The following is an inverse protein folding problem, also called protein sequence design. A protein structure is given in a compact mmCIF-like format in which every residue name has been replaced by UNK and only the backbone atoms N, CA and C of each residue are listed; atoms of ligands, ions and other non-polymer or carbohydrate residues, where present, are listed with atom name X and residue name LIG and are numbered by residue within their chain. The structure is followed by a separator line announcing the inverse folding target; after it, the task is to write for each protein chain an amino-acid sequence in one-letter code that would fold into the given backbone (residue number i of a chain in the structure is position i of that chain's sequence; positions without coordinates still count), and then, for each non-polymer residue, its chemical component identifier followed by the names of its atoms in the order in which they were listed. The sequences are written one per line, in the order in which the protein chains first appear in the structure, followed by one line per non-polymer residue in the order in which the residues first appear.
data_IF_170039380403
#
_entry.id   IF_170039380403
#
_cell.length_a   1.000
_cell.length_b   1.000
_cell.length_c   1.000
_cell.angle_alpha   90.00
_cell.angle_beta   90.00
_cell.angle_gamma   90.00
#
_symmetry.space_group_name_H-M   'P 1'
#
loop_
_entity.id
_entity.type
_entity.pdbx_description
1 polymer ?
#
# COMPACT_ATOMS: atom_id res chain seq x y z
N UNK A 1 -0.21 9.39 -19.75
CA UNK A 1 1.07 9.24 -19.56
C UNK A 1 1.65 8.29 -19.48
N UNK A 2 3.00 7.54 -19.59
CA UNK A 2 3.33 6.19 -18.78
C UNK A 2 4.00 6.74 -17.62
N UNK A 3 4.87 5.88 -17.18
CA UNK A 3 5.78 6.01 -15.92
C UNK A 3 7.54 6.59 -16.65
N UNK A 4 7.79 7.07 -15.93
CA UNK A 4 9.51 7.07 -16.60
C UNK A 4 10.27 6.29 -16.91
N UNK A 5 10.56 6.27 -18.05
CA UNK A 5 11.56 4.89 -18.44
C UNK A 5 12.14 4.18 -17.51
N UNK A 6 13.01 5.08 -16.38
CA UNK A 6 13.83 4.72 -15.41
C UNK A 6 13.48 4.34 -14.46
N UNK A 7 11.57 4.28 -13.86
CA UNK A 7 11.03 3.43 -13.16
C UNK A 7 11.00 2.21 -13.33
N UNK A 8 10.49 2.65 -14.94
CA UNK A 8 9.99 0.80 -15.52
C UNK A 8 11.09 -0.50 -15.39
N UNK A 9 12.75 0.49 -15.93
CA UNK A 9 13.56 -0.54 -15.90
C UNK A 9 13.84 -0.79 -14.17
N UNK A 10 13.39 0.02 -13.55
CA UNK A 10 13.79 -0.37 -12.25
C UNK A 10 12.75 -1.58 -11.53
N UNK A 11 11.84 -1.66 -12.10
CA UNK A 11 11.01 -2.82 -11.80
C UNK A 11 11.17 -3.90 -12.94
N UNK A 12 11.42 -3.66 -14.03
CA UNK A 12 11.76 -4.91 -14.98
C UNK A 12 13.42 -5.81 -14.48
N UNK A 13 14.27 -5.04 -13.60
CA UNK A 13 14.88 -5.53 -12.71
C UNK A 13 14.91 -6.66 -11.91
N UNK A 14 13.48 -6.68 -11.20
CA UNK A 14 13.07 -7.57 -10.79
C UNK A 14 12.41 -9.36 -10.78
N UNK A 15 12.89 -10.19 -10.50
CA UNK A 15 12.25 -11.76 -10.86
C UNK A 15 11.40 -11.50 -10.17
N UNK A 16 9.95 -11.32 -10.99
CA UNK A 16 8.25 -11.68 -10.66
C UNK A 16 8.36 -12.48 -9.89
N UNK A 17 8.62 -13.70 -10.00
CA UNK A 17 8.99 -15.22 -9.00
C UNK A 17 9.88 -15.00 -7.99
N UNK A 18 10.55 -13.95 -7.62
CA UNK A 18 11.59 -14.13 -6.26
C UNK A 18 10.34 -14.22 -5.47
N UNK A 19 10.55 -14.60 -4.07
CA UNK A 19 10.15 -14.96 -2.92
C UNK A 19 11.00 -13.75 -1.85
N UNK A 20 11.90 -12.80 -2.74
CA UNK A 20 12.44 -11.79 -1.72
C UNK A 20 11.61 -10.57 -1.67
N UNK A 21 10.82 -10.26 -0.78
CA UNK A 21 10.01 -8.72 -0.85
C UNK A 21 11.06 -7.55 -0.83
N UNK A 22 12.53 -7.41 -0.40
CA UNK A 22 13.44 -6.50 -0.66
C UNK A 22 13.40 -6.06 -2.34
N UNK A 23 13.64 -6.87 -3.18
CA UNK A 23 13.58 -6.95 -4.36
C UNK A 23 13.01 -5.52 -4.50
N UNK A 24 11.77 -5.68 -4.63
CA UNK A 24 10.95 -4.40 -4.53
C UNK A 24 10.82 -2.80 -3.98
N UNK A 25 11.66 -3.01 -2.69
CA UNK A 25 11.78 -2.04 -1.78
C UNK A 25 12.30 -1.02 -2.67
N UNK A 26 13.49 -0.70 -3.75
CA UNK A 26 14.17 -0.19 -4.23
C UNK A 26 13.39 0.55 -5.29
N UNK A 27 12.52 -0.31 -6.28
CA UNK A 27 11.45 0.15 -7.12
C UNK A 27 10.27 1.03 -7.02
N UNK A 28 9.68 0.74 -5.58
CA UNK A 28 9.11 0.94 -4.89
C UNK A 28 9.23 2.59 -4.34
N UNK A 29 10.58 2.47 -4.07
CA UNK A 29 11.00 3.99 -3.13
C UNK A 29 11.04 4.78 -4.49
N UNK A 30 11.65 4.47 -5.23
CA UNK A 30 12.19 5.13 -6.55
C UNK A 30 11.17 6.03 -6.90
N UNK A 31 9.40 5.25 -6.65
CA UNK A 31 8.34 5.19 -7.93
C UNK A 31 8.00 6.74 -6.55
N UNK A 32 8.17 6.50 -5.33
CA UNK A 32 6.99 7.39 -4.57
C UNK A 32 7.83 8.54 -4.28
N UNK A 33 9.26 8.26 -4.16
CA UNK A 33 10.03 9.26 -4.53
C UNK A 33 9.49 10.50 -5.90
N UNK A 34 9.34 10.09 -6.77
CA UNK A 34 8.66 10.44 -8.21
C UNK A 34 7.06 11.18 -7.65
N UNK A 35 6.35 10.53 -7.06
CA UNK A 35 4.99 11.02 -7.18
C UNK A 35 4.74 11.84 -5.80
N UNK A 36 5.78 11.08 -4.58
CA UNK A 36 5.71 12.23 -3.47
C UNK A 36 7.15 13.17 -3.16
N UNK A 37 7.08 14.07 -4.57
CA UNK A 37 8.70 14.42 -4.21
C UNK A 37 9.07 15.38 -2.73
N UNK A 38 10.21 15.43 -2.07
CA UNK A 38 10.51 16.50 -1.00
C UNK A 38 10.23 18.06 -1.15
N UNK A 39 10.38 18.21 -2.72
CA UNK A 39 9.96 19.77 -2.75
C UNK A 39 8.54 20.09 -2.36
N UNK A 40 7.23 19.27 -2.56
CA UNK A 40 6.05 19.37 -1.97
C UNK A 40 6.09 18.64 -0.41
N UNK A 41 6.94 18.88 0.55
CA UNK A 41 7.01 18.81 2.23
C UNK A 41 6.96 17.50 1.93
N UNK A 42 6.35 16.21 1.10
CA UNK A 42 6.62 14.89 1.63
C UNK A 42 7.80 14.13 2.33
N UNK A 43 7.41 13.23 3.13
CA UNK A 43 8.94 12.51 3.50
C UNK A 43 8.78 11.08 3.58
N UNK A 44 8.85 10.27 2.89
CA UNK A 44 9.13 8.84 2.55
C UNK A 44 9.80 8.25 3.99
N UNK A 45 9.07 7.03 4.61
CA UNK A 45 9.43 6.79 5.99
C UNK A 45 9.43 5.31 5.50
N UNK A 46 10.29 4.45 5.13
CA UNK A 46 10.08 3.16 5.66
C UNK A 46 10.06 2.48 7.31
N UNK A 47 9.20 1.64 7.52
CA UNK A 47 9.17 1.27 8.77
C UNK A 47 9.70 -0.35 8.92
N UNK A 48 10.61 -0.29 8.99
CA UNK A 48 11.18 -2.39 9.24
C UNK A 48 10.51 -2.77 10.51
N UNK A 49 9.02 -3.35 10.50
CA UNK A 49 8.58 -4.05 11.92
C UNK A 49 9.31 -5.33 11.95
N UNK A 50 10.34 -5.30 12.93
CA UNK A 50 10.78 -7.01 13.61
C UNK A 50 9.70 -8.05 13.95
N UNK A 51 9.84 -9.02 13.47
CA UNK A 51 8.42 -9.67 13.98
C UNK A 51 8.23 -9.96 15.32
N UNK A 52 7.15 -9.30 15.68
CA UNK A 52 6.66 -9.07 17.15
C UNK A 52 6.12 -10.11 17.55
N UNK A 53 5.72 -11.42 17.29
CA UNK A 53 5.86 -12.66 17.33
C UNK A 53 6.43 -13.56 16.37
N UNK A 54 7.33 -14.65 16.99
CA UNK A 54 8.00 -16.00 16.67
C UNK A 54 7.22 -16.38 15.22
N UNK A 55 7.52 -16.54 14.47
CA UNK A 55 6.15 -17.32 12.79
C UNK A 55 5.89 -15.60 11.74
N UNK A 56 6.28 -14.84 12.13
CA UNK A 56 6.23 -13.45 11.84
C UNK A 56 7.10 -13.04 10.40
N UNK A 57 6.36 -12.88 9.16
CA UNK A 57 7.14 -12.67 8.60
C UNK A 57 7.80 -11.03 8.39
N UNK A 58 9.41 -10.81 8.47
CA UNK A 58 9.47 -9.19 7.99
C UNK A 58 8.53 -8.28 7.11
N UNK A 59 8.21 -7.11 7.48
CA UNK A 59 7.32 -6.64 6.51
C UNK A 59 7.95 -5.02 6.67
N UNK A 60 8.23 -4.32 5.49
CA UNK A 60 8.13 -3.04 5.30
C UNK A 60 7.36 -2.31 5.11
N UNK A 61 6.41 -1.60 5.70
CA UNK A 61 5.69 -0.53 5.35
C UNK A 61 5.97 0.68 5.24
N UNK A 62 5.74 1.75 3.69
CA UNK A 62 6.24 2.93 3.30
C UNK A 62 5.26 3.88 3.92
N UNK A 63 5.54 4.80 5.03
CA UNK A 63 4.66 5.96 5.06
C UNK A 63 5.09 6.66 4.27
N UNK A 64 4.05 7.56 3.60
CA UNK A 64 4.44 8.92 2.99
C UNK A 64 3.69 9.89 4.34
N UNK A 65 4.67 10.64 4.93
CA UNK A 65 4.16 11.77 5.80
C UNK A 65 4.33 12.74 5.44
N UNK A 66 3.45 13.99 5.67
CA UNK A 66 3.39 15.24 5.71
C UNK A 66 3.90 16.12 6.54
N UNK A 67 4.22 17.36 6.70
CA UNK A 67 4.28 17.91 8.12
C UNK A 67 3.77 17.36 9.51
N UNK A 68 4.37 17.50 10.17
CA UNK A 68 5.14 17.19 11.81
C UNK A 68 4.22 15.72 11.96
N UNK A 69 4.91 14.80 10.65
CA UNK A 69 5.34 13.59 10.91
C UNK A 69 3.82 12.84 10.88
N UNK A 70 2.72 13.42 10.28
CA UNK A 70 1.47 12.93 9.88
C UNK A 70 1.31 11.61 8.92
N UNK A 71 0.96 10.31 8.97
CA UNK A 71 0.66 9.50 8.01
C UNK A 71 -0.09 10.14 6.72
N UNK A 72 0.07 10.55 5.63
CA UNK A 72 -1.52 10.51 4.81
C UNK A 72 -1.53 9.69 3.42
N UNK A 73 -0.48 8.72 3.09
CA UNK A 73 -0.60 7.21 2.51
C UNK A 73 0.18 6.63 3.15
N UNK A 74 0.20 5.21 2.82
CA UNK A 74 1.14 4.26 3.15
C UNK A 74 1.07 2.92 1.79
N UNK A 75 2.06 2.34 2.03
CA UNK A 75 2.16 1.02 1.08
C UNK A 75 3.04 -0.14 1.65
N UNK A 76 2.43 -1.62 1.61
CA UNK A 76 2.33 -2.66 2.24
C UNK A 76 3.07 -3.56 0.89
N UNK A 77 3.97 -3.82 0.85
CA UNK A 77 5.03 -4.54 0.00
C UNK A 77 4.93 -5.82 -0.18
N UNK A 78 4.60 -6.77 -0.68
CA UNK A 78 4.97 -8.27 -0.17
C UNK A 78 5.71 -8.30 -1.78
N UNK A 79 5.84 -9.96 -1.99
CA UNK A 79 6.87 -10.65 -3.28
C UNK A 79 5.44 -11.17 -4.38
N UNK A 80 5.16 -10.66 -5.43
CA UNK A 80 4.20 -11.61 -6.69
C UNK A 80 3.43 -12.76 -6.31
N UNK A 81 4.85 -13.74 -5.83
CA UNK A 81 3.70 -15.37 -6.16
C UNK A 81 3.36 -15.03 -4.47
N UNK A 82 2.72 -14.24 -3.91
CA UNK A 82 1.96 -14.39 -2.47
C UNK A 82 0.53 -14.23 -3.02
N UNK A 83 0.34 -13.66 -4.25
CA UNK A 83 -0.94 -13.07 -4.72
C UNK A 83 -1.28 -14.71 -5.22
N UNK A 84 -0.82 -15.82 -5.68
CA UNK A 84 -1.42 -17.42 -5.86
C UNK A 84 -1.72 -17.72 -4.59
N UNK A 85 -1.45 -17.44 -3.29
CA UNK A 85 -1.89 -18.51 -2.26
C UNK A 85 -2.63 -17.92 -1.21
N UNK A 86 -3.73 -18.62 -0.93
CA UNK A 86 -4.81 -18.09 0.07
C UNK A 86 -4.72 -17.31 1.19
N UNK A 87 -3.68 -18.31 2.00
CA UNK A 87 -2.92 -17.96 3.21
C UNK A 87 -2.61 -16.23 3.52
N UNK A 88 -1.46 -16.12 2.31
CA UNK A 88 0.00 -14.98 2.50
C UNK A 88 -1.77 -14.02 1.97
N UNK A 89 -2.60 -14.09 0.99
CA UNK A 89 -3.65 -12.71 0.93
C UNK A 89 -4.15 -12.66 2.07
N UNK A 90 -4.73 -13.71 2.59
CA UNK A 90 -5.41 -13.37 3.58
C UNK A 90 -4.80 -12.56 4.80
N UNK A 91 -3.56 -12.74 5.10
CA UNK A 91 -2.38 -12.33 5.76
C UNK A 91 -2.30 -10.92 5.76
N UNK A 92 -2.19 -10.32 4.26
CA UNK A 92 -1.79 -9.02 3.57
C UNK A 92 -3.36 -8.55 3.97
N UNK A 93 -4.16 -8.90 3.71
CA UNK A 93 -5.45 -8.22 4.00
C UNK A 93 -5.66 -7.77 5.71
N UNK A 94 -5.31 -8.45 6.23
CA UNK A 94 -5.62 -8.38 7.76
C UNK A 94 -4.41 -7.28 8.23
N UNK A 95 -3.23 -7.13 7.80
CA UNK A 95 -2.36 -6.44 8.01
C UNK A 95 -2.69 -5.17 7.99
N UNK A 96 -2.99 -4.87 6.61
CA UNK A 96 -3.41 -3.65 5.84
C UNK A 96 -4.64 -2.88 7.21
N UNK A 97 -6.01 -4.12 7.46
CA UNK A 97 -6.52 -3.38 8.49
C UNK A 97 -6.05 -3.14 9.74
N UNK A 98 -5.17 -3.51 10.27
CA UNK A 98 -4.66 -3.69 11.25
C UNK A 98 -3.80 -2.21 11.20
N UNK A 99 -3.03 -1.95 10.16
CA UNK A 99 -2.79 -1.07 10.11
C UNK A 99 -3.48 0.95 10.08
N UNK A 100 -4.39 0.63 9.17
CA UNK A 100 -5.40 1.57 9.49
C UNK A 100 -6.24 1.38 10.82
N UNK A 101 -6.48 0.78 11.78
CA UNK A 101 -6.27 0.56 13.03
C UNK A 101 -5.30 1.23 13.34
N UNK A 102 -4.50 1.29 13.71
CA UNK A 102 -3.23 1.89 14.01
C UNK A 102 -3.05 3.18 13.92
N UNK A 103 -3.25 3.58 12.71
CA UNK A 103 -3.46 5.35 12.48
C UNK A 103 -4.77 6.02 12.60
N UNK A 104 -5.45 5.12 12.87
CA UNK A 104 -7.31 5.66 13.10
C UNK A 104 -6.95 6.00 14.79
N UNK A 105 -6.71 5.09 14.99
CA UNK A 105 -6.45 5.42 16.83
C UNK A 105 -6.12 7.19 17.10
N UNK A 106 -4.96 7.50 16.28
CA UNK A 106 -4.29 8.57 16.47
C UNK A 106 -4.79 9.49 15.44
N UNK A 107 -6.00 9.65 15.17
CA UNK A 107 -7.03 10.47 14.74
C UNK A 107 -6.45 11.24 13.43
N UNK A 108 -6.36 10.88 11.83
CA UNK A 108 -5.36 11.33 10.74
C UNK A 108 -6.47 12.76 10.37
N UNK A 109 -5.30 13.24 9.93
CA UNK A 109 -4.79 14.66 9.72
C UNK A 109 -5.93 14.93 8.24
N UNK A 110 -6.44 13.67 7.66
CA UNK A 110 -7.26 13.96 5.95
C UNK A 110 -8.47 13.09 6.32
N UNK A 111 -9.31 13.72 5.74
CA UNK A 111 -10.50 13.43 5.62
C UNK A 111 -10.26 11.79 4.80
N UNK A 112 -9.78 11.45 4.35
CA UNK A 112 -9.86 9.64 3.68
C UNK A 112 -7.90 9.97 3.85
N UNK A 113 -7.78 7.99 4.02
CA UNK A 113 -6.51 7.61 4.50
C UNK A 113 -6.75 6.62 3.29
N UNK A 114 -5.71 6.52 2.16
CA UNK A 114 -5.21 5.84 1.14
C UNK A 114 -3.94 5.08 1.89
N UNK A 115 -4.43 3.23 1.61
CA UNK A 115 -3.44 2.37 2.08
C UNK A 115 -3.14 1.28 0.63
N UNK A 116 -2.22 1.03 0.06
CA UNK A 116 -1.94 0.07 -0.81
C UNK A 116 -1.26 -1.11 -0.27
N UNK A 117 -1.68 -1.80 -0.88
CA UNK A 117 -1.42 -3.77 -0.51
C UNK A 117 -1.11 -3.96 -1.82
N UNK A 118 0.61 -3.92 -1.90
CA UNK A 118 1.22 -4.39 -3.30
C UNK A 118 1.63 -5.91 -3.17
N UNK A 119 1.17 -6.76 -4.08
CA UNK A 119 1.85 -8.05 -4.61
C UNK A 119 2.75 -7.98 -5.52
N UNK A 120 4.23 -7.91 -5.69
CA UNK A 120 4.92 -7.17 -6.90
C UNK A 120 4.23 -6.22 -7.20
N UNK A 121 4.07 -6.16 -8.24
CA UNK A 121 3.17 -5.12 -9.22
C UNK A 121 1.94 -4.77 -9.43
N UNK A 122 1.04 -5.94 -8.89
CA UNK A 122 -0.05 -5.87 -8.64
C UNK A 122 -0.81 -5.42 -7.38
N UNK A 123 -1.62 -4.58 -7.20
CA UNK A 123 -2.22 -3.76 -6.13
C UNK A 123 -3.53 -4.00 -6.02
N UNK A 124 -3.68 -3.40 -4.63
CA UNK A 124 -4.76 -2.93 -4.05
C UNK A 124 -5.32 -2.32 -3.33
N UNK A 125 -6.55 -1.24 -2.97
CA UNK A 125 -6.49 -0.25 -2.95
C UNK A 125 -7.27 -0.10 -1.72
N UNK A 126 -7.12 0.34 -0.54
CA UNK A 126 -7.99 0.57 0.65
C UNK A 126 -8.13 1.75 1.29
N UNK A 127 -9.14 2.01 1.21
CA UNK A 127 -9.47 3.69 1.44
C UNK A 127 -10.73 3.63 2.97
N UNK A 128 -10.08 4.58 3.67
CA UNK A 128 -10.91 4.55 4.73
C UNK A 128 -11.17 6.08 4.88
N UNK A 129 -12.56 6.26 5.06
CA UNK A 129 -13.31 7.78 4.99
C UNK A 129 -13.54 8.28 6.97
N UNK A 130 -13.28 9.52 7.01
CA UNK A 130 -13.24 9.71 8.38
C UNK A 130 -14.47 10.32 9.03
N UNK A 131 -15.34 10.67 7.92
CA UNK A 131 -16.29 11.11 8.46
C UNK A 131 -17.75 9.76 8.59
N UNK A 132 -17.36 8.77 7.96
CA UNK A 132 -18.29 7.54 8.37
C UNK A 132 -17.51 6.56 8.83
N UNK A 133 -16.47 6.53 9.09
CA UNK A 133 -15.57 5.87 10.06
C UNK A 133 -15.80 4.21 8.91
N UNK A 134 -15.64 4.21 7.68
CA UNK A 134 -15.35 3.23 6.97
C UNK A 134 -14.49 2.88 6.00
N UNK A 135 -14.21 1.37 6.18
CA UNK A 135 -12.86 1.13 5.67
C UNK A 135 -13.73 0.79 4.61
N UNK A 136 -12.83 0.18 3.23
CA UNK A 136 -13.04 -0.03 1.79
C UNK A 136 -11.41 -0.94 1.54
N UNK A 137 -11.63 -1.93 1.29
CA UNK A 137 -12.76 -3.25 0.72
C UNK A 137 -13.38 -3.67 2.06
N UNK A 138 -14.93 -4.05 1.75
CA UNK A 138 -15.60 -4.40 3.48
C UNK A 138 -14.03 -5.92 3.97
N UNK A 139 -14.56 -6.27 4.86
CA UNK A 139 -13.71 -7.21 5.20
C UNK A 139 -14.46 -8.45 4.82
N UNK A 140 -14.32 -9.87 4.58
CA UNK A 140 -15.16 -10.79 4.21
C UNK A 140 -14.89 -11.72 5.51
N UNK A 141 -15.62 -12.24 5.87
CA UNK A 141 -15.89 -12.76 7.00
C UNK A 141 -15.64 -14.33 6.25
N UNK A 142 -14.56 -15.09 7.31
CA UNK A 142 -14.24 -16.65 6.70
C UNK A 142 -15.42 -17.49 7.22
N UNK A 143 -15.94 -18.33 6.53
CA UNK A 143 -16.59 -19.25 6.64
C UNK A 143 -16.34 -20.56 7.94
N UNK A 144 -17.21 -20.81 8.49
CA UNK A 144 -16.96 -21.38 9.45
C UNK A 144 -16.91 -23.25 9.07
N UNK A 145 -17.08 -23.26 8.40
CA UNK A 145 -17.27 -24.97 7.52
C UNK A 145 -16.20 -25.06 6.63
N UNK A 146 -15.82 -23.98 5.55
CA UNK A 146 -15.09 -24.06 4.43
C UNK A 146 -13.77 -23.27 4.66
N UNK A 147 -12.90 -23.76 4.01
CA UNK A 147 -11.82 -23.08 3.71
C UNK A 147 -12.08 -22.22 2.49
N UNK A 148 -12.30 -20.63 2.75
CA UNK A 148 -13.14 -19.67 1.67
C UNK A 148 -11.86 -18.78 1.78
N UNK A 149 -11.53 -17.81 0.71
CA UNK A 149 -10.77 -16.71 0.22
C UNK A 149 -11.44 -15.57 0.91
N UNK A 150 -10.86 -15.49 2.26
CA UNK A 150 -10.78 -14.50 2.88
C UNK A 150 -10.76 -13.24 2.05
N UNK A 151 -9.30 -12.86 1.40
CA UNK A 151 -9.31 -11.76 0.50
C UNK A 151 -8.83 -12.27 -1.13
N UNK A 152 -10.10 -12.14 -1.36
CA UNK A 152 -10.11 -12.80 -3.16
C UNK A 152 -8.81 -12.27 -3.59
N UNK A 153 -8.25 -13.00 -4.72
CA UNK A 153 -7.16 -12.29 -5.54
C UNK A 153 -7.85 -11.17 -6.25
N UNK A 154 -8.79 -10.98 -7.38
CA UNK A 154 -9.47 -9.64 -7.66
C UNK A 154 -9.43 -8.76 -6.53
N UNK A 155 -9.08 -8.55 -5.44
CA UNK A 155 -8.46 -7.66 -4.64
C UNK A 155 -7.45 -7.14 -5.04
N UNK A 156 -6.60 -8.01 -5.38
CA UNK A 156 -5.08 -7.09 -6.12
C UNK A 156 -5.32 -7.06 -8.02
N UNK A 157 -6.67 -6.13 -8.27
CA UNK A 157 -6.51 -6.18 -9.99
C UNK A 157 -5.73 -5.07 -10.45
N UNK A 158 -5.27 -4.48 -10.04
CA UNK A 158 -4.65 -3.14 -10.35
C UNK A 158 -3.20 -4.11 -10.98
N UNK A 159 -2.61 -3.17 -12.15
CA UNK A 159 -1.46 -3.98 -12.45
C UNK A 159 -0.66 -2.88 -12.86
N UNK A 160 0.36 -2.10 -11.78
CA UNK A 160 0.88 -0.59 -11.74
C UNK A 160 1.34 -0.04 -12.79
N UNK A 161 2.36 -1.42 -13.69
CA UNK A 161 2.95 -1.05 -15.16
C UNK A 161 1.89 -0.80 -16.30
N UNK A 162 0.76 -1.31 -16.07
CA UNK A 162 0.02 -0.96 -17.09
C UNK A 162 -0.97 0.33 -17.14
N UNK A 163 -1.64 1.01 -18.24
CA UNK A 163 -2.59 2.19 -18.16
C UNK A 163 -3.00 2.00 -16.93
N UNK A 164 -4.14 1.04 -16.34
CA UNK A 164 -4.95 1.12 -15.77
C UNK A 164 -4.57 1.07 -14.23
N UNK A 165 -4.17 0.69 -14.42
CA UNK A 165 -2.94 0.85 -12.62
C UNK A 165 -2.41 1.94 -12.46
N UNK A 166 -1.36 2.44 -13.43
CA UNK A 166 -0.75 3.73 -13.23
C UNK A 166 -1.63 4.90 -13.06
N UNK A 167 -2.63 4.88 -14.02
CA UNK A 167 -4.26 6.25 -14.07
C UNK A 167 -4.36 5.66 -12.63
N UNK A 168 -4.46 4.32 -12.22
CA UNK A 168 -5.24 4.75 -10.58
C UNK A 168 -4.46 5.19 -9.87
N UNK A 169 -2.79 4.72 -9.63
CA UNK A 169 -1.84 5.26 -8.62
C UNK A 169 -2.35 6.49 -8.44
N UNK A 170 -1.58 7.33 -9.93
CA UNK A 170 -1.56 8.90 -10.09
C UNK A 170 -3.08 9.49 -9.32
N UNK A 171 -4.05 8.71 -9.75
CA UNK A 171 -5.48 9.70 -9.13
C UNK A 171 -5.39 10.22 -7.67
N UNK A 172 -5.15 8.46 -6.91
CA UNK A 172 -5.09 8.23 -5.54
C UNK A 172 -4.17 9.43 -4.95
N UNK A 173 -2.77 9.71 -5.88
CA UNK A 173 -1.91 10.61 -4.64
C UNK A 173 -2.24 12.49 -5.19
N UNK A 174 -3.10 12.48 -6.35
CA UNK A 174 -3.58 13.85 -6.69
C UNK A 174 -4.74 14.11 -5.57
N UNK A 175 -5.24 12.90 -5.32
CA UNK A 175 -6.82 13.26 -4.68
C UNK A 175 -5.89 13.42 -2.82
N UNK A 176 -4.60 12.58 -2.66
CA UNK A 176 -4.05 12.84 -1.50
C UNK A 176 -3.09 14.24 -1.46
N UNK A 177 -2.54 14.79 -2.08
CA UNK A 177 -1.89 15.49 -2.44
C UNK A 177 -3.04 17.01 -2.20
N UNK A 178 -4.25 16.88 -2.97
CA UNK A 178 -5.48 18.00 -2.78
C UNK A 178 -5.83 18.04 -1.13
N UNK A 179 -6.05 17.45 -0.89
CA UNK A 179 -6.18 17.25 0.43
C UNK A 179 -5.38 17.59 1.78
N UNK A 180 -4.65 17.49 1.58
CA UNK A 180 -3.44 17.70 2.39
C UNK A 180 -2.48 19.38 2.08
N UNK A 181 -3.78 19.98 1.19
CA UNK A 181 -3.05 21.22 0.81
C UNK A 181 -4.39 22.00 1.97
N UNK A 182 -4.99 21.44 2.65
CA UNK A 182 -6.00 22.19 3.68
C UNK A 182 -5.25 21.70 5.25
N UNK A 183 -3.99 21.03 5.29
CA UNK A 183 -2.97 20.82 6.32
C UNK A 183 -2.57 22.22 6.74
N UNK A 184 -2.94 23.10 7.34
CA UNK A 184 -2.23 24.26 8.55
C UNK A 184 -1.07 23.95 8.86
N UNK A 185 0.41 24.58 8.35
CA UNK A 185 1.43 24.45 9.00
C UNK A 185 1.40 24.53 10.59
#
# INVERSE_FOLDING_TARGET
MTWADTIREQFDLVDRFTANETEYYGPYTTLLTDIFPHAEHFQIVPQSKGPMTPGSVYFTTIYIDRKRKHPVFFIEIKPFPHLDNLSTRAKADQQMRDRFVAIIGRNPVIPKLYGISAMGTRFSVYEYNQETNVLLPPSVAPDVMYLTDIAPADRWNYELLEDGGEQKMRGLVAEVKAMCEGIKA
#
